data_IF_676939996021
#
_entry.id   IF_676939996021
#
_cell.length_a   1.000
_cell.length_b   1.000
_cell.length_c   1.000
_cell.angle_alpha   90.00
_cell.angle_beta   90.00
_cell.angle_gamma   90.00
#
_symmetry.space_group_name_H-M   'P 1'
#
loop_
_entity.id
_entity.type
_entity.pdbx_description
1 polymer ?
#
# COMPACT_ATOMS: atom_id res chain seq x y z
N UNK A 1 -25.31 13.28 14.61
CA UNK A 1 -24.77 14.12 15.94
C UNK A 1 -23.02 14.39 15.34
N UNK A 2 -21.89 13.39 14.35
CA UNK A 2 -20.28 14.06 14.07
C UNK A 2 -20.54 15.50 13.72
N UNK A 3 -21.71 15.67 13.09
CA UNK A 3 -22.20 16.96 12.11
C UNK A 3 -22.18 18.50 12.92
N UNK A 4 -22.19 18.20 14.37
CA UNK A 4 -22.21 19.27 15.00
C UNK A 4 -20.98 19.81 15.67
N UNK A 5 -20.28 19.12 15.47
CA UNK A 5 -18.59 19.72 16.07
C UNK A 5 -17.85 20.36 14.91
N UNK A 6 -17.35 21.72 15.09
CA UNK A 6 -16.81 22.75 14.34
C UNK A 6 -15.33 22.08 13.88
N UNK A 7 -15.10 21.18 14.49
CA UNK A 7 -13.50 20.54 13.93
C UNK A 7 -14.06 19.80 13.01
N UNK A 8 -15.17 18.61 13.29
CA UNK A 8 -15.22 18.12 11.53
C UNK A 8 -15.04 19.36 10.53
N UNK A 9 -16.27 20.12 10.35
CA UNK A 9 -16.24 20.60 8.73
C UNK A 9 -14.96 21.52 8.97
N UNK A 10 -13.73 22.29 9.75
CA UNK A 10 -12.89 22.55 9.32
C UNK A 10 -11.91 21.42 9.01
N UNK A 11 -11.95 20.24 9.37
CA UNK A 11 -10.96 19.65 8.99
C UNK A 11 -11.92 18.70 7.56
N UNK A 12 -12.97 18.58 7.21
CA UNK A 12 -13.52 18.62 6.07
C UNK A 12 -13.09 19.68 4.83
N UNK A 13 -13.33 20.99 5.31
CA UNK A 13 -13.05 22.09 4.55
C UNK A 13 -11.57 22.33 4.50
N UNK A 14 -10.81 21.66 5.29
CA UNK A 14 -10.15 21.91 5.04
C UNK A 14 -9.09 20.73 3.94
N UNK A 15 -10.09 19.38 3.78
CA UNK A 15 -9.38 18.38 3.42
C UNK A 15 -9.97 18.63 1.48
N UNK A 16 -11.14 18.89 1.49
CA UNK A 16 -11.76 19.79 0.52
C UNK A 16 -10.97 20.76 -0.33
N UNK A 17 -10.31 21.89 0.26
CA UNK A 17 -9.63 22.82 -0.41
C UNK A 17 -8.41 22.18 -0.96
N UNK A 18 -7.20 21.49 -0.01
CA UNK A 18 -6.61 20.78 -0.44
C UNK A 18 -6.20 19.97 -1.28
N UNK A 19 -7.71 18.77 -1.89
CA UNK A 19 -7.75 17.79 -2.37
C UNK A 19 -8.03 18.95 -3.75
N UNK A 20 -9.01 19.86 -4.30
CA UNK A 20 -9.32 20.83 -5.36
C UNK A 20 -8.10 21.12 -5.67
N UNK A 21 -7.52 22.21 -4.65
CA UNK A 21 -5.97 22.80 -5.03
C UNK A 21 -5.08 20.99 -5.56
N UNK A 22 -5.13 20.31 -4.99
CA UNK A 22 -3.99 19.45 -5.67
C UNK A 22 -4.54 18.27 -7.07
N UNK A 23 -5.67 18.33 -7.10
CA UNK A 23 -6.49 18.17 -8.87
C UNK A 23 -6.08 19.75 -9.65
N UNK A 24 -6.67 20.64 -9.29
CA UNK A 24 -5.90 21.43 -10.16
C UNK A 24 -4.35 21.38 -10.49
N UNK A 25 -3.32 21.18 -9.13
CA UNK A 25 -1.95 21.29 -9.80
C UNK A 25 -1.67 19.91 -10.61
N UNK A 26 -2.31 18.85 -10.42
CA UNK A 26 -2.12 17.21 -11.49
C UNK A 26 -2.64 17.47 -12.53
N UNK A 27 -4.05 18.79 -13.20
CA UNK A 27 -4.65 18.88 -14.05
C UNK A 27 -3.48 19.60 -14.69
N UNK A 28 -2.62 20.53 -14.18
CA UNK A 28 -1.22 21.35 -14.79
C UNK A 28 0.01 21.07 -14.71
N UNK A 29 -0.23 19.44 -14.65
CA UNK A 29 1.19 18.78 -14.76
C UNK A 29 2.13 18.72 -13.65
N UNK A 30 1.76 19.60 -12.09
CA UNK A 30 2.64 19.56 -11.34
C UNK A 30 2.70 18.29 -10.63
N UNK A 31 4.19 18.03 -10.40
CA UNK A 31 4.39 16.77 -9.59
C UNK A 31 3.98 16.76 -8.21
N UNK A 32 3.74 18.11 -8.10
CA UNK A 32 3.17 17.96 -6.09
C UNK A 32 1.32 17.74 -6.77
N UNK A 33 0.91 17.51 -7.51
CA UNK A 33 -0.46 16.89 -7.58
C UNK A 33 -0.68 15.70 -7.04
N UNK A 34 0.49 14.67 -7.11
CA UNK A 34 0.86 13.55 -6.35
C UNK A 34 0.14 13.48 -4.80
N UNK A 35 0.44 14.55 -4.20
CA UNK A 35 -0.31 14.21 -3.02
C UNK A 35 -1.63 14.57 -2.60
N UNK A 36 -2.71 14.14 -3.90
CA UNK A 36 -3.64 14.25 -4.22
C UNK A 36 -4.33 12.51 -3.21
N UNK A 37 -3.10 11.64 -4.03
CA UNK A 37 -3.28 10.42 -3.34
C UNK A 37 -3.42 9.95 -1.69
N UNK A 38 -2.49 11.03 -0.67
CA UNK A 38 -2.73 10.85 0.54
C UNK A 38 -4.01 11.28 0.70
N UNK A 39 -5.02 12.73 0.58
CA UNK A 39 -6.02 13.45 0.80
C UNK A 39 -7.08 12.34 0.30
N UNK A 40 -7.49 11.74 -0.89
CA UNK A 40 -8.28 10.28 -1.11
C UNK A 40 -8.01 9.21 0.40
N UNK A 41 -6.92 9.26 0.16
CA UNK A 41 -6.95 7.94 1.31
C UNK A 41 -7.36 8.81 3.09
N UNK A 42 -7.01 9.41 3.20
CA UNK A 42 -7.54 10.53 4.45
C UNK A 42 -9.20 10.34 4.25
N UNK A 43 -9.60 11.26 3.12
CA UNK A 43 -11.05 10.87 3.17
C UNK A 43 -11.82 9.39 3.01
N UNK A 44 -11.42 8.21 2.28
CA UNK A 44 -11.84 7.23 2.75
C UNK A 44 -11.37 6.58 4.16
N UNK A 45 -10.49 6.75 5.15
CA UNK A 45 -10.70 6.24 6.13
C UNK A 45 -10.98 6.65 7.16
N UNK A 46 -11.62 8.08 7.15
CA UNK A 46 -11.75 9.07 8.04
C UNK A 46 -12.97 9.86 8.73
N UNK A 47 -13.03 9.97 6.67
CA UNK A 47 -14.72 10.27 6.40
C UNK A 47 -16.13 9.39 6.07
N UNK A 48 -15.40 8.83 5.09
CA UNK A 48 -16.24 7.99 4.50
C UNK A 48 -17.32 6.68 5.46
N UNK A 49 -16.78 6.42 6.38
CA UNK A 49 -16.92 5.16 7.32
C UNK A 49 -18.18 5.96 8.29
N UNK A 50 -18.22 7.15 8.83
CA UNK A 50 -19.46 7.84 9.42
C UNK A 50 -20.77 7.90 8.70
N UNK A 51 -20.79 8.10 7.23
CA UNK A 51 -21.83 8.37 6.36
C UNK A 51 -22.47 6.49 6.03
N UNK A 52 -21.27 5.75 6.33
CA UNK A 52 -21.76 4.24 5.90
C UNK A 52 -22.59 4.05 7.12
N UNK A 53 -22.04 4.17 8.16
CA UNK A 53 -22.29 3.34 10.08
C UNK A 53 -22.84 4.46 10.56
N UNK A 54 -23.91 5.44 10.58
CA UNK A 54 -23.86 6.31 11.57
C UNK A 54 -23.73 5.63 13.04
N UNK A 55 -24.62 4.53 13.20
CA UNK A 55 -25.02 4.29 14.13
C UNK A 55 -23.79 3.78 15.38
N UNK A 56 -22.68 3.54 14.28
CA UNK A 56 -21.41 2.89 15.20
C UNK A 56 -20.93 4.36 15.88
N UNK A 57 -21.54 5.50 16.01
CA UNK A 57 -20.72 6.75 16.30
C UNK A 57 -21.60 7.08 17.66
N UNK A 58 -22.85 6.89 17.55
CA UNK A 58 -24.03 7.44 18.69
C UNK A 58 -23.50 7.12 20.09
N UNK A 59 -22.62 5.50 20.12
CA UNK A 59 -22.39 5.75 21.87
C UNK A 59 -20.99 6.49 22.06
N UNK A 60 -20.18 7.25 21.00
CA UNK A 60 -19.07 7.92 21.31
C UNK A 60 -19.13 9.16 21.57
N UNK A 61 -18.72 9.91 22.48
CA UNK A 61 -18.44 11.36 23.81
C UNK A 61 -18.50 11.93 22.53
N UNK A 62 -19.43 12.93 21.64
CA UNK A 62 -18.70 14.15 20.84
C UNK A 62 -17.19 14.62 21.44
N UNK A 63 -17.11 15.04 22.26
CA UNK A 63 -15.52 15.11 23.04
C UNK A 63 -14.36 15.02 22.11
N UNK A 64 -14.59 13.57 22.05
CA UNK A 64 -13.78 13.07 21.80
C UNK A 64 -13.74 12.18 19.79
N UNK A 65 -14.93 12.97 19.35
CA UNK A 65 -15.10 12.65 18.08
C UNK A 65 -14.40 14.08 17.48
N UNK A 66 -15.15 15.28 18.65
CA UNK A 66 -14.14 16.80 17.97
C UNK A 66 -12.92 17.08 18.52
N UNK A 67 -12.51 16.19 19.32
CA UNK A 67 -10.84 15.91 19.08
C UNK A 67 -10.02 14.82 17.99
N UNK A 68 -10.75 14.20 17.78
CA UNK A 68 -10.09 13.24 16.66
C UNK A 68 -10.33 14.19 15.53
N UNK A 69 -11.10 14.54 15.37
CA UNK A 69 -11.42 15.34 13.50
C UNK A 69 -10.33 16.52 13.93
N UNK A 70 -9.89 17.12 15.23
CA UNK A 70 -9.22 17.98 15.27
C UNK A 70 -7.60 17.52 15.36
N UNK A 71 -7.17 16.10 15.11
CA UNK A 71 -6.12 15.55 14.73
C UNK A 71 -6.31 15.08 13.61
N UNK A 72 -7.14 14.90 12.80
CA UNK A 72 -7.26 15.06 11.35
C UNK A 72 -6.77 16.50 10.87
N UNK A 73 -7.41 17.22 11.02
CA UNK A 73 -6.80 18.39 11.02
C UNK A 73 -5.33 18.85 11.22
N UNK A 74 -4.75 18.55 12.28
CA UNK A 74 -3.60 18.75 12.52
C UNK A 74 -2.33 18.05 11.63
N UNK A 75 -2.75 16.76 11.40
CA UNK A 75 -2.15 15.80 10.11
C UNK A 75 -2.53 16.78 8.93
N UNK A 76 -3.07 17.09 8.43
CA UNK A 76 -3.31 17.70 7.23
C UNK A 76 -2.54 18.78 7.03
N UNK A 77 -2.72 19.08 7.78
CA UNK A 77 -1.74 21.03 8.15
C UNK A 77 -0.22 20.54 8.18
N UNK A 78 0.00 19.44 8.99
CA UNK A 78 1.75 19.10 9.16
C UNK A 78 1.93 18.32 8.08
N UNK A 79 1.09 17.53 7.45
CA UNK A 79 1.56 16.79 5.97
C UNK A 79 1.77 18.32 4.55
N UNK A 80 1.09 18.93 5.37
CA UNK A 80 1.06 19.98 3.78
C UNK A 80 2.31 21.14 4.08
N UNK A 81 2.44 21.70 5.34
CA UNK A 81 3.30 22.18 5.42
C UNK A 81 5.18 21.62 5.15
N UNK A 82 5.35 20.40 5.42
CA UNK A 82 5.98 19.48 5.43
C UNK A 82 6.69 19.09 4.02
N UNK A 83 5.33 18.39 3.37
CA UNK A 83 5.51 17.93 1.63
C UNK A 83 6.85 18.95 0.86
N UNK A 84 6.15 20.12 0.89
CA UNK A 84 7.18 20.95 -0.25
C UNK A 84 8.42 20.76 0.39
N UNK A 85 9.10 21.00 1.46
CA UNK A 85 10.84 20.98 2.29
C UNK A 85 11.40 19.63 1.93
N UNK A 86 10.40 18.35 2.39
CA UNK A 86 10.96 17.03 2.25
C UNK A 86 10.93 16.78 0.77
N UNK A 87 10.06 16.89 -0.27
CA UNK A 87 9.93 16.71 -1.76
C UNK A 87 11.13 17.31 -2.50
N UNK A 88 11.75 18.57 -1.97
CA UNK A 88 12.60 18.62 -2.38
C UNK A 88 13.53 18.78 -2.45
N UNK A 89 14.14 17.89 -1.33
CA UNK A 89 15.07 16.92 -0.23
C UNK A 89 15.05 15.94 -0.91
N UNK A 90 14.05 15.17 -1.18
CA UNK A 90 14.17 13.91 -1.99
C UNK A 90 14.66 13.85 -3.37
N UNK A 91 14.29 14.70 -4.06
CA UNK A 91 14.28 15.11 -5.45
C UNK A 91 15.78 15.74 -5.99
N UNK A 92 15.86 16.98 -5.15
CA UNK A 92 17.65 17.10 -5.23
C UNK A 92 18.82 15.85 -4.72
N UNK A 93 18.45 15.19 -4.13
CA UNK A 93 19.74 14.21 -4.37
C UNK A 93 19.83 13.15 -5.52
N UNK A 94 21.38 13.31 -5.21
CA UNK A 94 21.84 12.67 -7.03
C UNK A 94 20.94 11.08 -7.01
N UNK A 95 20.64 10.90 -7.88
CA UNK A 95 19.74 9.70 -8.44
C UNK A 95 21.14 9.07 -9.13
N UNK A 96 21.17 7.86 -8.26
CA UNK A 96 21.81 6.45 -9.08
C UNK A 96 20.73 6.07 -10.24
N UNK A 97 19.56 6.78 -10.63
CA UNK A 97 18.71 5.42 -11.57
C UNK A 97 18.96 5.70 -12.65
N UNK A 98 19.36 4.91 -13.83
CA UNK A 98 20.13 4.67 -14.82
C UNK A 98 18.99 4.77 -16.09
N UNK A 99 18.45 6.09 -16.38
CA UNK A 99 17.26 6.21 -16.88
C UNK A 99 17.02 5.44 -18.45
N UNK A 100 18.10 5.01 -18.84
CA UNK A 100 18.57 4.26 -20.69
C UNK A 100 18.59 3.19 -20.54
N UNK A 101 17.37 2.30 -19.46
CA UNK A 101 17.41 1.11 -19.84
C UNK A 101 16.58 0.79 -20.60
N UNK A 102 17.32 0.19 -21.78
CA UNK A 102 16.91 -0.25 -23.35
C UNK A 102 15.96 -1.43 -22.59
N UNK A 103 15.24 -1.62 -22.11
CA UNK A 103 14.77 -2.61 -20.97
C UNK A 103 13.24 -2.66 -21.92
N UNK A 104 12.73 -3.59 -22.67
CA UNK A 104 12.15 -4.04 -23.31
C UNK A 104 10.72 -4.53 -22.39
N UNK A 105 9.13 -3.79 -22.55
CA UNK A 105 8.26 -4.81 -21.69
C UNK A 105 8.37 -6.04 -21.25
N UNK A 106 8.52 -6.86 -22.94
CA UNK A 106 8.61 -8.59 -22.75
C UNK A 106 9.64 -8.63 -21.40
N UNK A 107 10.74 -7.81 -21.57
CA UNK A 107 12.04 -8.98 -20.57
C UNK A 107 11.53 -8.57 -19.48
N UNK A 108 11.25 -7.41 -19.51
CA UNK A 108 10.72 -7.06 -17.96
C UNK A 108 9.29 -8.52 -17.66
N UNK A 109 8.40 -8.65 -18.14
CA UNK A 109 7.64 -9.78 -17.84
C UNK A 109 8.38 -10.96 -17.56
N UNK A 110 9.24 -11.14 -18.69
CA UNK A 110 10.12 -12.67 -18.59
C UNK A 110 10.62 -12.49 -17.08
N UNK A 111 11.17 -12.11 -16.54
CA UNK A 111 11.98 -11.76 -15.41
C UNK A 111 11.28 -11.59 -14.03
N UNK A 112 9.99 -10.95 -14.58
CA UNK A 112 8.65 -11.22 -13.05
C UNK A 112 7.94 -12.05 -13.53
N UNK A 113 7.97 -13.29 -14.32
CA UNK A 113 7.31 -13.71 -14.35
C UNK A 113 8.05 -15.30 -14.08
N UNK A 114 9.34 -15.29 -14.13
CA UNK A 114 10.22 -15.83 -13.70
C UNK A 114 10.60 -16.41 -11.95
N UNK A 115 10.34 -15.31 -11.37
CA UNK A 115 10.26 -14.64 -10.29
C UNK A 115 9.13 -15.23 -9.17
N UNK A 116 8.15 -14.98 -10.31
CA UNK A 116 6.63 -15.14 -10.43
C UNK A 116 6.69 -16.78 -10.01
N UNK A 117 6.60 -17.00 -11.25
CA UNK A 117 7.01 -19.19 -11.25
C UNK A 117 7.73 -20.03 -10.65
N UNK A 118 8.75 -19.30 -9.99
CA UNK A 118 10.01 -20.04 -8.85
C UNK A 118 8.97 -19.74 -7.69
N UNK A 119 8.85 -18.70 -7.33
CA UNK A 119 8.05 -18.38 -6.41
C UNK A 119 6.32 -19.03 -6.30
N UNK A 120 6.05 -19.50 -6.85
CA UNK A 120 4.73 -20.33 -7.40
C UNK A 120 5.29 -22.00 -7.01
N UNK A 121 6.05 -22.27 -7.71
CA UNK A 121 6.26 -23.51 -7.46
C UNK A 121 7.21 -23.77 -5.92
N UNK A 122 7.27 -22.88 -5.57
CA UNK A 122 8.04 -22.71 -4.04
C UNK A 122 7.02 -22.91 -3.06
N UNK A 123 5.60 -22.19 -3.28
CA UNK A 123 4.48 -22.17 -2.92
C UNK A 123 3.94 -23.42 -2.73
N UNK A 124 3.82 -24.11 -3.96
CA UNK A 124 2.84 -25.59 -4.03
C UNK A 124 3.53 -26.41 -3.62
N UNK A 125 5.02 -26.42 -3.46
CA UNK A 125 5.32 -27.43 -2.55
C UNK A 125 5.82 -27.25 -1.28
N UNK A 126 5.52 -26.62 -0.47
CA UNK A 126 5.38 -26.06 0.85
C UNK A 126 4.02 -26.61 1.26
N UNK A 127 2.92 -26.72 0.09
CA UNK A 127 1.20 -27.36 0.15
C UNK A 127 1.83 -28.41 0.26
N UNK A 128 2.64 -29.40 0.01
CA UNK A 128 2.91 -30.77 -0.45
C UNK A 128 2.25 -31.09 -1.66
N UNK A 129 2.61 -30.34 -2.39
CA UNK A 129 1.83 -30.31 -3.89
C UNK A 129 0.47 -29.95 -4.44
N UNK A 130 -0.34 -29.85 -3.25
CA UNK A 130 -1.78 -29.40 -3.39
C UNK A 130 -2.09 -28.33 -4.37
N UNK A 131 -1.86 -28.06 -5.49
CA UNK A 131 -2.40 -27.02 -6.27
C UNK A 131 -3.55 -26.87 -5.91
N UNK A 132 -4.53 -27.25 -6.01
CA UNK A 132 -5.96 -26.94 -5.52
C UNK A 132 -6.12 -25.89 -4.12
N UNK A 133 -5.39 -26.71 -3.07
CA UNK A 133 -5.23 -25.79 -1.84
C UNK A 133 -4.00 -24.58 -2.19
N UNK A 134 -3.41 -24.31 -3.21
CA UNK A 134 -2.43 -23.41 -2.85
C UNK A 134 -3.16 -22.14 -3.90
N UNK A 135 -3.66 -22.39 -4.71
CA UNK A 135 -4.46 -21.64 -5.66
C UNK A 135 -5.39 -20.98 -4.70
N UNK A 136 -6.34 -21.77 -4.23
CA UNK A 136 -7.83 -21.64 -3.76
C UNK A 136 -8.30 -22.19 -2.40
N UNK A 137 -7.41 -21.06 -1.60
CA UNK A 137 -7.02 -21.59 0.02
C UNK A 137 -8.71 -21.81 0.19
N UNK A 138 -9.32 -22.50 0.88
CA UNK A 138 -10.78 -22.44 0.91
C UNK A 138 -11.06 -22.53 2.80
N UNK A 139 -9.52 -22.94 3.09
CA UNK A 139 -9.69 -23.13 4.74
C UNK A 139 -9.64 -21.44 5.27
N UNK A 140 -9.54 -20.51 4.95
CA UNK A 140 -9.46 -19.33 5.15
C UNK A 140 -7.82 -18.51 5.87
N UNK A 141 -8.42 -18.32 6.93
CA UNK A 141 -7.61 -17.50 8.07
C UNK A 141 -6.86 -18.63 9.13
N UNK A 142 -7.36 -19.87 9.27
CA UNK A 142 -7.01 -20.86 9.71
C UNK A 142 -6.46 -21.96 9.15
N UNK A 143 -6.59 -21.93 7.51
CA UNK A 143 -5.73 -22.63 6.63
C UNK A 143 -4.51 -22.47 6.16
N UNK A 144 -3.68 -23.77 5.73
CA UNK A 144 -2.86 -23.40 5.67
C UNK A 144 -2.73 -22.81 4.14
N UNK A 145 -1.71 -21.77 3.67
CA UNK A 145 -1.30 -21.08 2.58
C UNK A 145 -0.26 -21.01 2.42
N UNK A 146 -0.31 -21.00 0.99
CA UNK A 146 1.52 -21.24 0.25
C UNK A 146 2.71 -20.22 1.18
N UNK A 147 2.18 -18.96 2.01
CA UNK A 147 2.74 -18.07 2.54
C UNK A 147 2.67 -18.00 4.08
N UNK A 148 1.13 -18.77 4.15
CA UNK A 148 1.06 -18.59 5.57
C UNK A 148 2.45 -18.99 6.88
N UNK A 149 2.08 -18.48 7.93
CA UNK A 149 2.95 -18.38 8.92
C UNK A 149 1.83 -18.53 10.18
N UNK A 150 2.53 -19.19 11.42
CA UNK A 150 2.04 -18.77 12.62
C UNK A 150 2.58 -17.27 12.72
N UNK A 151 2.16 -17.10 13.82
CA UNK A 151 2.23 -15.46 13.73
C UNK A 151 3.78 -14.99 15.08
N UNK A 152 3.78 -15.88 15.60
CA UNK A 152 5.35 -15.76 16.87
C UNK A 152 6.23 -17.15 16.15
N UNK A 153 6.53 -16.77 14.62
CA UNK A 153 7.53 -17.87 14.00
C UNK A 153 8.80 -17.52 14.80
N UNK A 154 9.52 -18.25 16.36
CA UNK A 154 10.68 -18.45 16.23
C UNK A 154 11.70 -18.75 15.33
N UNK A 155 11.59 -19.30 14.40
CA UNK A 155 12.70 -20.04 13.63
C UNK A 155 12.82 -19.06 12.24
N UNK A 156 14.04 -19.15 11.14
CA UNK A 156 14.58 -18.43 10.71
C UNK A 156 13.72 -18.71 9.35
N UNK A 157 12.90 -19.91 9.27
CA UNK A 157 12.43 -19.96 8.23
C UNK A 157 10.88 -19.58 8.11
N UNK A 158 10.29 -19.04 9.24
CA UNK A 158 8.74 -18.24 9.09
C UNK A 158 9.48 -16.53 8.88
N UNK A 159 10.28 -16.20 8.77
CA UNK A 159 11.29 -15.08 8.04
C UNK A 159 11.16 -15.07 6.47
N UNK A 160 11.70 -16.46 5.96
CA UNK A 160 11.70 -16.72 4.73
C UNK A 160 10.41 -16.42 4.24
N UNK A 161 9.96 -17.46 4.92
CA UNK A 161 8.23 -16.98 4.36
C UNK A 161 7.52 -15.96 3.93
N UNK A 162 7.46 -15.01 5.43
CA UNK A 162 6.94 -13.31 5.01
C UNK A 162 7.94 -13.05 4.05
N UNK A 163 8.92 -13.07 3.76
CA UNK A 163 10.12 -12.76 2.89
C UNK A 163 9.39 -12.77 1.06
N UNK A 164 9.38 -14.62 1.19
CA UNK A 164 8.60 -15.11 0.11
C UNK A 164 7.16 -14.38 -0.26
N UNK A 165 6.48 -14.20 0.79
CA UNK A 165 5.05 -13.88 0.84
C UNK A 165 5.14 -12.58 0.28
N UNK A 166 5.52 -11.98 0.67
CA UNK A 166 5.74 -10.30 0.22
C UNK A 166 6.83 -9.90 -1.29
N UNK A 167 7.23 -10.93 -1.18
CA UNK A 167 8.20 -10.63 -2.82
C UNK A 167 7.34 -11.11 -3.78
N UNK A 168 6.52 -12.42 -3.78
CA UNK A 168 5.18 -12.35 -4.10
C UNK A 168 4.18 -12.01 -4.93
N UNK A 169 3.46 -11.26 -3.86
CA UNK A 169 2.59 -10.23 -3.51
C UNK A 169 3.18 -8.94 -4.90
N UNK A 170 4.27 -8.30 -4.65
CA UNK A 170 4.73 -7.32 -5.44
C UNK A 170 4.92 -7.91 -6.68
N UNK A 171 5.42 -9.28 -6.73
CA UNK A 171 5.50 -9.80 -8.18
C UNK A 171 4.22 -9.70 -8.97
N UNK A 172 3.23 -10.28 -8.27
CA UNK A 172 1.78 -9.91 -8.76
C UNK A 172 1.32 -8.80 -8.61
N UNK A 173 1.79 -7.61 -8.42
CA UNK A 173 1.35 -6.57 -8.56
C UNK A 173 1.80 -5.92 -9.49
N UNK A 174 3.02 -6.39 -10.10
CA UNK A 174 3.99 -5.88 -11.23
C UNK A 174 3.93 -6.65 -12.25
N UNK A 175 2.64 -7.94 -12.55
CA UNK A 175 2.15 -8.19 -13.88
C UNK A 175 0.83 -7.71 -13.98
N UNK A 176 0.43 -7.65 -12.73
CA UNK A 176 -1.06 -6.44 -13.06
C UNK A 176 -0.97 -5.29 -13.40
N UNK A 177 0.26 -4.53 -13.54
CA UNK A 177 0.78 -3.08 -14.35
C UNK A 177 1.08 -3.82 -15.88
N UNK A 178 1.39 -4.89 -15.71
CA UNK A 178 2.28 -4.90 -16.99
C UNK A 178 1.34 -5.46 -18.48
N UNK A 179 0.33 -5.97 -17.62
CA UNK A 179 -1.34 -6.25 -19.07
C UNK A 179 -1.34 -5.05 -19.72
N UNK A 180 -1.14 -3.55 -19.29
CA UNK A 180 -1.27 -2.51 -20.33
C UNK A 180 -0.08 -2.15 -20.83
N UNK A 181 1.35 -2.58 -20.91
CA UNK A 181 2.28 -2.08 -21.30
C UNK A 181 2.75 -3.03 -22.33
N UNK A 182 2.13 -4.20 -22.40
CA UNK A 182 2.51 -5.21 -23.38
C UNK A 182 1.67 -4.78 -24.47
N UNK A 183 2.85 -4.85 -25.49
CA UNK A 183 2.27 -4.63 -27.61
C UNK A 183 1.78 -5.83 -28.12
N UNK A 184 2.36 -6.98 -27.80
CA UNK A 184 1.71 -8.78 -28.56
C UNK A 184 0.35 -8.95 -27.33
N UNK A 185 -0.58 -9.38 -27.95
CA UNK A 185 -1.29 -10.16 -27.55
C UNK A 185 -1.28 -11.06 -26.73
N UNK A 186 0.00 -12.05 -27.01
CA UNK A 186 0.38 -13.24 -26.39
C UNK A 186 0.86 -13.31 -25.21
N UNK A 187 1.81 -11.88 -25.20
CA UNK A 187 2.40 -11.59 -24.10
C UNK A 187 1.17 -10.76 -23.02
N UNK A 188 0.24 -10.29 -23.57
CA UNK A 188 -0.75 -9.84 -22.59
C UNK A 188 -1.79 -10.75 -21.87
N UNK A 189 -2.54 -11.41 -22.80
CA UNK A 189 -2.67 -13.18 -22.26
C UNK A 189 -1.91 -13.73 -21.00
N UNK A 190 -0.60 -14.22 -21.38
CA UNK A 190 0.30 -14.45 -20.71
C UNK A 190 -0.26 -13.91 -18.91
N UNK A 191 0.48 -12.32 -19.38
CA UNK A 191 0.59 -11.44 -17.66
C UNK A 191 -0.98 -11.46 -17.62
N UNK A 192 -1.64 -11.63 -17.74
CA UNK A 192 -3.17 -11.51 -17.85
C UNK A 192 -3.66 -13.02 -17.29
N UNK A 193 -3.05 -13.78 -17.75
CA UNK A 193 -3.85 -15.28 -17.06
C UNK A 193 -2.71 -15.50 -15.78
N UNK A 194 -0.86 -14.90 -15.64
CA UNK A 194 -0.61 -15.19 -14.47
C UNK A 194 -0.94 -14.46 -12.83
N UNK A 195 -1.70 -13.55 -13.79
CA UNK A 195 -2.30 -12.14 -13.05
C UNK A 195 -3.48 -12.85 -12.23
N UNK A 196 -4.42 -13.47 -13.21
CA UNK A 196 -5.81 -14.55 -12.56
C UNK A 196 -5.61 -15.19 -11.90
N UNK A 197 -4.56 -16.34 -12.15
CA UNK A 197 -4.42 -17.45 -11.66
C UNK A 197 -4.40 -17.26 -9.73
N UNK A 198 -3.35 -16.45 -9.75
CA UNK A 198 -3.01 -15.51 -8.37
C UNK A 198 -4.23 -14.91 -7.64
N UNK A 199 -5.28 -14.37 -8.06
CA UNK A 199 -6.17 -13.42 -7.52
C UNK A 199 -6.92 -14.41 -6.71
N UNK A 200 -7.62 -15.29 -7.20
CA UNK A 200 -8.42 -16.26 -5.90
C UNK A 200 -7.67 -16.63 -4.88
N UNK A 201 -6.32 -16.97 -5.09
CA UNK A 201 -5.08 -17.61 -3.37
C UNK A 201 -4.79 -16.19 -2.68
N UNK A 202 -4.78 -14.55 -2.79
CA UNK A 202 -4.79 -13.60 -1.96
C UNK A 202 -6.53 -13.36 -1.57
N UNK A 203 -7.35 -13.56 -2.36
CA UNK A 203 -8.70 -12.87 -2.16
C UNK A 203 -9.21 -14.26 -1.21
N UNK A 204 -9.62 -15.41 -1.11
CA UNK A 204 -9.91 -16.16 -0.04
C UNK A 204 -8.73 -16.49 1.09
N UNK A 205 -7.38 -16.15 1.05
CA UNK A 205 -6.21 -15.98 2.10
C UNK A 205 -6.90 -15.63 3.57
N UNK A 206 -8.23 -14.72 3.23
CA UNK A 206 -8.55 -14.01 4.16
C UNK A 206 -8.02 -12.51 4.55
N UNK A 207 -7.10 -12.35 4.23
CA UNK A 207 -6.31 -11.02 4.43
C UNK A 207 -6.94 -9.75 3.37
N UNK A 208 -7.42 -9.12 3.50
CA UNK A 208 -8.11 -7.99 2.54
C UNK A 208 -6.74 -7.05 2.43
N UNK A 209 -5.54 -6.61 3.05
CA UNK A 209 -4.66 -5.68 2.82
C UNK A 209 -4.17 -6.33 1.89
N UNK A 210 -3.41 -7.69 1.92
CA UNK A 210 -2.75 -8.65 0.53
C UNK A 210 -3.37 -8.62 -0.65
N UNK A 211 -4.75 -8.59 -0.33
CA UNK A 211 -5.24 -8.64 -2.08
C UNK A 211 -5.03 -7.13 -2.55
N UNK A 212 -5.66 -6.21 -1.74
CA UNK A 212 -5.50 -4.86 -2.34
C UNK A 212 -4.10 -4.62 -2.63
N UNK A 213 -3.03 -5.06 -2.20
CA UNK A 213 -1.74 -4.62 -2.53
C UNK A 213 -1.59 -5.40 -4.38
N UNK A 214 -2.16 -6.73 -4.28
CA UNK A 214 -2.17 -6.89 -5.50
C UNK A 214 -2.97 -6.29 -6.48
N UNK A 215 -4.19 -5.44 -6.18
CA UNK A 215 -4.94 -6.04 -7.26
C UNK A 215 -5.22 -3.81 -7.56
N UNK A 216 -4.57 -2.78 -6.70
CA UNK A 216 -4.78 -1.65 -6.62
C UNK A 216 -3.64 -1.10 -7.66
N UNK A 217 -2.71 -1.61 -7.78
CA UNK A 217 -1.65 -1.30 -9.17
C UNK A 217 -2.11 -1.79 -10.43
N UNK A 218 -3.09 -2.78 -10.90
CA UNK A 218 -3.62 -3.14 -11.57
C UNK A 218 -4.63 -2.33 -12.21
N UNK A 219 -5.34 -1.81 -10.75
CA UNK A 219 -6.63 -0.48 -11.34
C UNK A 219 -6.29 0.77 -11.67
N UNK A 220 -5.29 0.94 -10.88
CA UNK A 220 -4.29 2.59 -11.08
C UNK A 220 -3.99 3.23 -12.62
N UNK A 221 -3.10 1.44 -12.74
CA UNK A 221 -2.57 1.50 -14.14
C UNK A 221 -3.71 1.57 -15.22
N UNK A 222 -4.90 1.04 -14.77
CA UNK A 222 -6.47 0.95 -15.88
C UNK A 222 -6.31 2.37 -15.95
N UNK A 223 -6.94 2.94 -14.51
CA UNK A 223 -7.16 4.40 -14.26
C UNK A 223 -6.27 5.75 -15.49
N UNK A 224 -5.02 5.05 -15.63
CA UNK A 224 -4.08 6.08 -15.71
C UNK A 224 -4.22 5.76 -17.86
N UNK A 225 -4.07 4.40 -18.15
CA UNK A 225 -3.57 3.88 -19.17
C UNK A 225 -4.59 3.77 -20.08
N UNK A 226 -5.52 3.12 -19.31
CA UNK A 226 -6.68 2.81 -19.93
C UNK A 226 -7.25 3.54 -21.37
N UNK A 227 -7.81 2.54 -22.47
CA UNK A 227 -7.73 3.41 -23.89
C UNK A 227 -8.96 3.53 -23.76
N UNK A 228 -9.78 3.80 -22.88
CA UNK A 228 -11.70 3.78 -22.81
C UNK A 228 -11.29 5.17 -22.58
N UNK A 229 -13.02 6.25 -23.13
CA UNK A 229 -13.27 7.61 -22.15
C UNK A 229 -12.96 7.18 -21.01
N UNK A 230 -12.52 8.67 -19.97
CA UNK A 230 -12.84 8.65 -18.68
C UNK A 230 -14.00 8.57 -17.79
N UNK A 231 -14.92 8.76 -18.42
CA UNK A 231 -16.48 8.13 -18.11
C UNK A 231 -16.42 6.59 -17.56
N UNK A 232 -15.72 5.97 -18.92
CA UNK A 232 -16.37 4.58 -18.69
C UNK A 232 -15.13 3.74 -17.65
N UNK A 233 -14.10 4.56 -17.49
CA UNK A 233 -12.89 4.52 -16.81
C UNK A 233 -13.90 4.45 -14.99
N UNK A 234 -14.16 5.53 -14.74
CA UNK A 234 -15.14 5.70 -13.45
C UNK A 234 -16.45 4.94 -13.37
N UNK A 235 -17.09 4.48 -14.33
CA UNK A 235 -17.91 3.39 -14.30
C UNK A 235 -17.54 2.15 -13.81
N UNK A 236 -16.10 1.97 -14.47
CA UNK A 236 -15.79 0.67 -14.61
C UNK A 236 -14.87 0.45 -12.83
N UNK A 237 -14.67 1.66 -12.69
CA UNK A 237 -14.27 1.30 -11.27
C UNK A 237 -15.10 1.31 -10.37
N UNK A 238 -16.01 2.19 -10.39
CA UNK A 238 -17.54 2.23 -9.57
C UNK A 238 -18.11 0.63 -9.26
N UNK A 239 -18.17 0.04 -10.43
CA UNK A 239 -18.54 -1.28 -10.67
C UNK A 239 -17.71 -2.25 -9.86
N UNK A 240 -15.84 -2.32 -10.40
CA UNK A 240 -14.98 -2.98 -9.09
C UNK A 240 -15.05 -2.23 -7.67
N UNK A 241 -15.13 -1.21 -7.20
CA UNK A 241 -15.33 -0.91 -5.57
C UNK A 241 -16.89 -1.58 -5.06
N UNK A 242 -17.57 -1.54 -6.31
CA UNK A 242 -19.24 -2.31 -5.46
C UNK A 242 -18.72 -3.86 -5.17
N UNK A 243 -18.31 -4.54 -6.59
CA UNK A 243 -17.48 -5.92 -6.43
C UNK A 243 -16.73 -6.14 -5.16
N UNK A 244 -15.37 -5.10 -5.25
CA UNK A 244 -14.53 -4.99 -4.30
C UNK A 244 -15.24 -5.36 -2.66
N UNK A 245 -16.14 -4.56 -2.26
CA UNK A 245 -16.90 -4.11 -0.81
C UNK A 245 -17.57 -5.15 -0.81
N UNK A 246 -18.31 -6.03 -1.29
CA UNK A 246 -19.84 -6.82 -1.21
C UNK A 246 -18.25 -8.41 -1.27
N UNK A 247 -17.63 -8.51 -2.05
CA UNK A 247 -16.28 -10.01 -1.92
C UNK A 247 -15.38 -9.35 -0.34
N UNK A 248 -15.43 -8.33 0.22
CA UNK A 248 -14.63 -8.25 1.27
C UNK A 248 -15.52 -8.80 2.66
N UNK A 249 -17.02 -8.26 2.67
CA UNK A 249 -18.19 -8.94 3.44
C UNK A 249 -18.19 -10.02 3.77
N UNK A 250 -18.23 -11.07 2.15
CA UNK A 250 -17.87 -12.45 2.55
C UNK A 250 -16.50 -12.91 2.64
N UNK A 251 -15.26 -11.98 2.18
CA UNK A 251 -14.25 -12.57 2.93
C UNK A 251 -13.85 -12.52 4.35
N UNK A 252 -14.57 -11.54 4.95
CA UNK A 252 -14.72 -11.23 6.52
C UNK A 252 -15.80 -12.26 7.50
N UNK A 253 -16.97 -12.73 6.35
CA UNK A 253 -17.97 -13.15 7.59
C UNK A 253 -16.70 -14.35 7.61
N UNK A 254 -16.51 -15.12 6.59
CA UNK A 254 -16.16 -16.76 6.19
C UNK A 254 -14.63 -16.98 6.69
N UNK A 255 -13.62 -15.88 6.77
CA UNK A 255 -12.34 -16.01 7.21
C UNK A 255 -11.81 -16.93 8.36
N UNK A 256 -13.05 -16.79 9.31
CA UNK A 256 -12.97 -17.64 10.44
C UNK A 256 -12.84 -19.47 10.16
N UNK A 257 -14.48 -19.88 9.80
CA UNK A 257 -14.76 -21.03 9.63
C UNK A 257 -14.56 -21.66 8.79
N UNK A 258 -14.21 -20.81 7.55
CA UNK A 258 -13.69 -21.29 6.22
C UNK A 258 -14.51 -20.94 5.17
N UNK A 259 -14.16 -21.28 3.89
CA UNK A 259 -15.18 -20.88 2.70
C UNK A 259 -15.59 -22.04 2.01
N UNK A 260 -14.80 -23.49 2.29
CA UNK A 260 -15.69 -24.69 1.81
C UNK A 260 -17.12 -25.13 1.64
N UNK A 261 -17.90 -24.79 3.62
CA UNK A 261 -19.33 -24.83 4.08
C UNK A 261 -20.03 -23.82 3.21
N UNK A 262 -19.62 -22.89 2.76
CA UNK A 262 -20.50 -21.80 2.15
C UNK A 262 -20.31 -22.06 0.49
N UNK A 263 -19.34 -22.69 -0.16
CA UNK A 263 -19.64 -23.24 -1.13
C UNK A 263 -20.08 -24.11 -1.45
N UNK A 264 -20.45 -25.46 -0.68
CA UNK A 264 -21.64 -26.44 -0.64
C UNK A 264 -23.01 -26.63 -0.17
N UNK A 265 -23.10 -25.10 0.37
CA UNK A 265 -24.45 -25.01 0.85
C UNK A 265 -25.50 -24.74 -0.37
N UNK A 266 -26.30 -25.01 -0.53
CA UNK A 266 -27.43 -25.00 -1.12
C UNK A 266 -28.18 -23.72 -1.01
N UNK A 267 -27.93 -23.17 -0.44
CA UNK A 267 -28.83 -21.70 0.51
C UNK A 267 -27.35 -20.87 0.96
N UNK A 268 -26.36 -20.13 0.09
CA UNK A 268 -25.31 -19.68 1.27
C UNK A 268 -25.83 -18.21 1.89
N UNK A 269 -26.79 -17.89 1.49
CA UNK A 269 -27.28 -16.66 1.94
C UNK A 269 -28.01 -16.69 3.63
N UNK A 270 -28.54 -17.93 4.10
CA UNK A 270 -28.34 -18.50 5.43
C UNK A 270 -27.32 -18.61 6.25
N UNK A 271 -26.85 -18.55 5.66
CA UNK A 271 -24.98 -18.65 6.64
C UNK A 271 -24.31 -17.78 6.97
N UNK A 272 -24.95 -16.30 6.32
CA UNK A 272 -24.48 -15.09 5.84
C UNK A 272 -25.23 -13.91 7.49
N UNK A 273 -24.92 -14.06 8.16
CA UNK A 273 -25.23 -13.02 9.83
C UNK A 273 -25.22 -11.75 8.78
N UNK A 274 -26.56 -11.00 9.74
CA UNK A 274 -26.56 -10.18 8.37
C UNK A 274 -26.12 -9.21 9.76
N UNK A 275 -25.60 -9.30 11.02
CA UNK A 275 -25.13 -8.50 11.59
C UNK A 275 -23.38 -8.18 11.65
N UNK A 276 -22.88 -9.16 10.78
CA UNK A 276 -21.57 -8.96 11.07
C UNK A 276 -20.97 -7.31 9.93
N UNK A 277 -21.18 -6.79 11.06
CA UNK A 277 -20.55 -5.14 10.46
C UNK A 277 -19.49 -5.15 10.11
N UNK A 278 -19.10 -4.13 9.27
CA UNK A 278 -17.42 -3.90 8.79
C UNK A 278 -16.19 -4.05 9.42
N UNK A 279 -16.10 -4.39 10.37
CA UNK A 279 -15.26 -3.69 11.61
C UNK A 279 -13.73 -3.64 10.97
N UNK A 280 -13.29 -2.93 10.52
CA UNK A 280 -11.95 -1.92 9.84
C UNK A 280 -11.71 -1.10 9.76
N UNK A 281 -13.16 -0.59 9.16
CA UNK A 281 -13.07 0.53 8.02
C UNK A 281 -12.82 2.02 9.34
N UNK A 282 -13.00 1.67 9.96
CA UNK A 282 -13.33 2.62 11.86
C UNK A 282 -12.26 3.25 12.11
N UNK A 283 -11.37 4.40 10.91
CA UNK A 283 -10.18 4.81 11.55
C UNK A 283 -10.60 5.61 12.72
N UNK A 284 -11.21 6.49 12.79
CA UNK A 284 -11.98 7.01 13.36
C UNK A 284 -12.09 7.26 14.38
N UNK A 285 -13.21 5.76 14.48
CA UNK A 285 -13.27 5.47 15.76
C UNK A 285 -12.21 5.05 16.94
N UNK A 286 -11.30 4.17 16.01
CA UNK A 286 -10.09 3.95 16.72
C UNK A 286 -9.56 4.89 17.15
N UNK A 287 -9.27 6.36 16.41
CA UNK A 287 -8.39 7.28 17.01
C UNK A 287 -9.02 7.62 18.45
N UNK A 288 -10.74 7.61 18.22
CA UNK A 288 -11.64 7.67 19.35
C UNK A 288 -10.55 7.26 20.73
N UNK A 289 -11.08 5.68 20.50
CA UNK A 289 -10.12 4.76 21.29
C UNK A 289 -8.79 4.98 22.39
N UNK A 290 -8.17 5.69 21.04
CA UNK A 290 -6.66 5.54 21.06
C UNK A 290 -6.54 7.12 22.43
N UNK A 291 -7.31 8.31 22.02
CA UNK A 291 -7.41 9.58 23.20
C UNK A 291 -8.07 9.22 24.29
N UNK A 292 -8.71 7.96 24.33
CA UNK A 292 -8.87 7.16 25.45
C UNK A 292 -8.13 6.35 26.49
N UNK A 293 -7.28 6.14 26.26
CA UNK A 293 -6.34 5.23 26.31
C UNK A 293 -5.25 6.10 26.99
N UNK A 294 -5.23 7.26 26.20
CA UNK A 294 -3.50 8.00 26.94
C UNK A 294 -4.52 9.13 27.91
N UNK A 295 -5.70 9.39 28.26
CA UNK A 295 -6.57 10.40 29.21
C UNK A 295 -6.40 9.21 30.14
N UNK A 296 -7.04 8.08 30.30
CA UNK A 296 -7.08 7.43 31.22
C UNK A 296 -5.75 7.16 31.82
N UNK A 297 -4.94 7.14 31.41
CA UNK A 297 -3.55 6.74 31.90
C UNK A 297 -2.94 5.57 31.70
N UNK A 298 -4.10 4.62 31.17
CA UNK A 298 -3.34 3.17 30.37
C UNK A 298 -2.19 2.78 29.87
N UNK A 299 -2.13 4.39 29.10
CA UNK A 299 -0.75 3.97 28.51
C UNK A 299 -0.56 5.53 28.57
N UNK A 300 1.44 5.60 28.12
CA UNK A 300 2.41 6.89 27.98
C UNK A 300 2.32 6.70 26.53
N UNK A 301 2.73 8.07 26.13
CA UNK A 301 3.61 7.92 24.17
C UNK A 301 4.86 7.71 24.36
N UNK A 302 4.48 6.18 23.08
CA UNK A 302 5.79 5.62 23.36
C UNK A 302 7.04 6.62 23.04
N UNK A 303 7.19 7.59 22.31
CA UNK A 303 8.39 8.42 22.02
C UNK A 303 8.97 7.75 20.90
N UNK A 304 8.05 7.26 20.10
CA UNK A 304 8.79 6.90 18.38
C UNK A 304 9.30 5.44 18.73
N UNK A 305 9.09 4.80 19.61
CA UNK A 305 9.70 3.17 20.53
C UNK A 305 8.77 2.64 19.19
N UNK A 306 7.45 2.93 18.80
CA UNK A 306 6.73 1.53 17.93
C UNK A 306 7.03 2.14 16.68
N UNK A 307 7.37 2.65 16.32
CA UNK A 307 7.96 3.17 14.78
C UNK A 307 9.07 2.60 14.82
N UNK A 308 9.84 2.51 15.62
CA UNK A 308 11.23 1.86 15.50
C UNK A 308 11.34 0.20 15.75
N UNK A 309 10.17 -0.38 16.62
CA UNK A 309 10.10 -1.38 16.55
C UNK A 309 9.78 -2.29 14.93
N UNK A 310 8.99 -1.49 14.54
CA UNK A 310 8.11 -1.59 13.26
C UNK A 310 9.75 -1.37 11.92
N UNK A 311 10.47 -0.40 12.47
CA UNK A 311 11.40 -0.72 11.85
C UNK A 311 12.72 -1.61 11.80
N UNK A 312 12.72 -2.03 12.76
CA UNK A 312 13.46 -2.99 13.35
C UNK A 312 12.78 -4.26 12.99
N UNK A 313 11.25 -4.35 12.74
CA UNK A 313 10.98 -5.92 12.00
C UNK A 313 11.92 -6.72 11.15
N UNK A 314 12.54 -6.36 10.30
CA UNK A 314 13.30 -7.18 10.11
C UNK A 314 13.72 -7.86 10.37
N UNK A 315 14.65 -7.91 11.68
CA UNK A 315 15.24 -8.70 12.58
C UNK A 315 14.45 -10.07 12.91
N UNK A 316 14.82 -11.47 12.36
CA UNK A 316 14.30 -12.63 12.28
C UNK A 316 14.35 -12.30 14.07
N UNK A 317 13.27 -13.38 14.89
CA UNK A 317 13.46 -13.49 16.04
C UNK A 317 14.07 -15.04 17.04
N UNK A 318 14.48 -15.18 15.89
CA UNK A 318 15.94 -16.30 15.72
C UNK A 318 17.06 -15.59 16.48
N UNK A 319 16.99 -14.17 15.97
CA UNK A 319 18.71 -13.44 16.28
C UNK A 319 17.83 -12.99 17.45
N UNK A 320 16.69 -12.19 17.79
CA UNK A 320 16.52 -11.11 19.00
C UNK A 320 15.03 -11.75 19.38
N UNK A 321 15.23 -13.25 19.88
CA UNK A 321 14.24 -13.61 20.90
C UNK A 321 12.99 -12.59 21.60
N UNK A 322 13.36 -11.88 22.18
CA UNK A 322 12.64 -11.07 23.21
C UNK A 322 12.47 -10.01 22.02
N UNK A 323 12.10 -9.63 20.91
CA UNK A 323 11.61 -8.46 20.02
C UNK A 323 10.17 -7.97 20.70
N UNK A 324 9.76 -7.00 20.75
CA UNK A 324 8.46 -6.82 21.01
C UNK A 324 7.64 -7.00 20.09
N UNK A 325 6.79 -7.17 20.34
CA UNK A 325 5.26 -7.91 19.01
C UNK A 325 4.43 -6.05 18.71
N UNK A 326 4.50 -6.53 17.54
CA UNK A 326 3.59 -4.79 16.85
C UNK A 326 2.38 -5.14 16.83
N UNK A 327 1.36 -3.96 17.14
CA UNK A 327 0.35 -4.01 17.66
C UNK A 327 -0.39 -4.79 18.50
N UNK A 328 -0.18 -5.59 19.43
CA UNK A 328 -0.33 -6.52 20.49
C UNK A 328 -0.99 -6.15 21.55
N UNK A 329 -0.31 -4.85 22.12
CA UNK A 329 -0.80 -3.90 23.01
C UNK A 329 -2.05 -3.39 22.55
N UNK A 330 -2.14 -2.64 21.86
CA UNK A 330 -3.41 -2.02 21.43
C UNK A 330 -4.73 -3.07 21.47
N UNK A 331 -3.95 -3.87 20.66
CA UNK A 331 -5.35 -5.10 20.48
C UNK A 331 -5.98 -5.22 22.17
N UNK A 332 -4.78 -5.90 22.96
CA UNK A 332 -4.86 -5.88 24.56
C UNK A 332 -5.81 -4.84 24.87
N UNK A 333 -5.44 -3.83 24.49
CA UNK A 333 -6.58 -2.77 25.33
C UNK A 333 -7.77 -2.60 24.96
N UNK A 334 -7.64 -2.81 23.77
CA UNK A 334 -9.07 -3.39 23.02
C UNK A 334 -10.25 -4.62 23.56
N UNK A 335 -9.32 -5.20 24.50
CA UNK A 335 -10.16 -6.13 25.20
C UNK A 335 -10.08 -7.46 24.47
N UNK A 336 -9.33 -7.54 22.85
CA UNK A 336 -9.04 -9.00 22.11
C UNK A 336 -8.27 -9.90 23.11
N UNK A 337 -7.87 -9.65 24.04
CA UNK A 337 -6.93 -11.09 25.15
C UNK A 337 -7.85 -12.19 24.91
N UNK A 338 -7.51 -13.01 24.19
CA UNK A 338 -7.12 -14.84 24.10
C UNK A 338 -6.30 -15.57 24.81
N UNK A 339 -6.72 -16.66 26.04
CA UNK A 339 -5.78 -17.45 25.99
C UNK A 339 -5.45 -18.54 24.88
N UNK A 340 -6.15 -18.68 24.06
CA UNK A 340 -6.05 -19.59 23.13
C UNK A 340 -5.18 -19.72 21.98
N UNK A 341 -4.61 -18.52 22.03
CA UNK A 341 -3.98 -17.96 20.52
C UNK A 341 -2.27 -17.19 21.07
N UNK A 342 -1.81 -18.00 19.99
CA UNK A 342 0.08 -17.72 20.05
C UNK A 342 0.47 -16.07 20.64
N UNK A 343 -0.49 -15.43 20.13
CA UNK A 343 -0.22 -13.76 20.38
C UNK A 343 -0.47 -13.70 21.53
N UNK A 344 -1.20 -14.11 22.34
CA UNK A 344 -2.09 -14.20 23.32
C UNK A 344 -3.41 -12.91 23.18
N UNK A 345 -3.90 -12.75 21.90
CA UNK A 345 -4.88 -11.97 21.14
C UNK A 345 -5.83 -12.54 20.13
N UNK A 346 -6.94 -12.58 19.98
CA UNK A 346 -8.15 -13.02 19.15
C UNK A 346 -8.35 -12.13 17.64
N UNK A 347 -7.52 -11.00 17.93
CA UNK A 347 -7.82 -10.40 16.39
C UNK A 347 -6.69 -9.43 17.08
N UNK A 348 -6.05 -9.06 15.58
CA UNK A 348 -4.74 -7.59 15.92
C UNK A 348 -5.64 -6.88 14.90
N UNK A 349 -5.81 -5.07 16.07
CA UNK A 349 -6.18 -3.93 15.33
C UNK A 349 -5.23 -3.13 15.12
N UNK A 350 -5.61 -2.40 14.03
CA UNK A 350 -5.06 -1.26 13.58
C UNK A 350 -5.36 -0.02 14.41
N UNK A 351 -4.13 1.06 14.59
CA UNK A 351 -4.74 2.03 15.32
C UNK A 351 -4.92 2.98 14.68
N UNK A 352 -4.80 2.46 13.12
CA UNK A 352 -4.67 3.90 12.18
C UNK A 352 -3.83 4.81 12.17
N UNK A 353 -3.42 5.31 10.95
CA UNK A 353 -2.36 6.16 10.42
C UNK A 353 -1.96 7.57 11.39
N UNK A 354 -2.81 7.70 11.57
CA UNK A 354 -2.94 9.25 12.00
C UNK A 354 -3.01 8.36 14.30
N UNK A 355 -3.55 7.39 14.38
CA UNK A 355 -3.67 7.01 16.01
C UNK A 355 -1.86 6.29 16.24
N UNK A 356 -1.80 5.94 15.26
CA UNK A 356 -0.29 5.29 15.38
C UNK A 356 0.75 6.80 15.58
N UNK A 357 0.43 8.07 15.10
CA UNK A 357 1.47 8.85 15.28
C UNK A 357 1.04 9.35 16.96
N UNK A 358 -0.38 9.47 17.33
CA UNK A 358 -0.79 9.95 18.53
C UNK A 358 0.42 9.17 19.40
N UNK A 359 -0.09 7.51 19.67
CA UNK A 359 0.48 6.45 20.36
C UNK A 359 1.97 7.10 20.81
N UNK A 360 2.22 7.09 19.38
CA UNK A 360 4.05 7.88 19.68
C UNK A 360 4.04 9.16 20.29
N UNK A 361 3.78 10.07 19.98
CA UNK A 361 4.10 11.18 20.51
C UNK A 361 2.68 12.16 20.90
N UNK A 362 2.46 11.78 21.31
CA UNK A 362 0.87 12.18 22.15
C UNK A 362 -0.18 13.22 21.21
N UNK A 363 -1.16 13.39 21.52
CA UNK A 363 -2.37 13.91 20.81
C UNK A 363 -2.15 15.19 20.16
N UNK A 364 -1.06 15.98 19.89
CA UNK A 364 -0.66 17.13 19.30
C UNK A 364 0.56 16.52 18.62
N UNK A 365 1.58 16.39 18.87
CA UNK A 365 2.61 16.12 18.11
C UNK A 365 2.41 14.91 17.33
N UNK A 366 1.63 14.25 17.86
CA UNK A 366 2.11 12.47 17.29
C UNK A 366 1.07 12.56 15.54
N UNK A 367 -0.07 13.57 15.33
CA UNK A 367 -0.81 13.72 14.01
C UNK A 367 0.60 13.67 13.15
N UNK A 368 1.12 15.30 13.61
CA UNK A 368 1.87 16.39 12.87
C UNK A 368 3.23 14.73 12.18
N UNK A 369 3.58 14.16 13.07
CA UNK A 369 4.41 13.30 13.03
C UNK A 369 4.20 12.09 12.18
N UNK A 370 2.79 11.46 12.23
CA UNK A 370 2.39 11.06 10.69
C UNK A 370 2.33 11.62 9.58
N UNK A 371 2.24 13.26 9.59
CA UNK A 371 2.24 13.81 8.58
C UNK A 371 3.17 13.78 7.72
N UNK A 372 4.49 13.91 8.42
CA UNK A 372 6.05 13.94 8.09
C UNK A 372 6.27 12.59 7.33
N UNK A 373 5.96 11.56 8.17
CA UNK A 373 5.83 10.50 7.23
C UNK A 373 5.14 9.88 6.35
N UNK A 374 4.10 10.75 6.10
CA UNK A 374 3.25 10.53 4.73
C UNK A 374 3.71 11.72 3.77
N UNK A 375 4.68 12.56 4.09
CA UNK A 375 5.33 13.45 3.46
C UNK A 375 6.74 13.08 3.08
N UNK A 376 6.95 12.55 3.37
CA UNK A 376 8.61 11.21 3.24
C UNK A 376 8.23 9.90 2.34
N UNK A 377 7.05 9.46 2.17
CA UNK A 377 6.52 9.03 1.72
C UNK A 377 6.21 8.97 0.33
N UNK A 378 5.38 10.15 0.22
CA UNK A 378 5.07 11.35 -0.84
C UNK A 378 6.01 11.61 -1.77
N UNK A 379 7.06 11.85 -1.12
CA UNK A 379 7.99 12.40 -1.60
C UNK A 379 8.99 11.47 -2.25
N UNK A 380 9.07 10.16 -2.12
CA UNK A 380 9.18 9.09 -2.81
C UNK A 380 8.93 8.63 -3.55
N UNK A 381 7.53 8.80 -4.02
CA UNK A 381 6.43 8.89 -5.32
C UNK A 381 6.65 10.13 -6.20
N UNK A 382 6.88 10.73 -5.75
CA UNK A 382 7.28 12.15 -6.44
C UNK A 382 8.50 12.16 -7.31
N UNK A 383 9.32 11.43 -6.75
CA UNK A 383 10.79 11.00 -7.55
C UNK A 383 10.28 9.96 -8.31
N UNK A 384 9.68 9.23 -7.59
CA UNK A 384 9.56 7.89 -8.86
C UNK A 384 8.48 8.23 -10.03
N UNK A 385 7.78 9.21 -9.67
CA UNK A 385 7.08 9.89 -10.88
C UNK A 385 7.71 10.52 -12.10
N UNK A 386 9.10 11.62 -11.02
CA UNK A 386 9.67 12.26 -12.10
C UNK A 386 10.67 10.98 -13.26
N UNK A 387 10.26 10.23 -12.60
CA UNK A 387 11.73 9.09 -13.19
C UNK A 387 10.24 8.24 -13.57
N UNK A 388 9.26 8.16 -14.10
CA UNK A 388 8.43 7.39 -14.98
C UNK A 388 9.20 7.06 -16.43
N UNK A 389 10.06 7.95 -16.95
CA UNK A 389 10.57 7.41 -18.53
C UNK A 389 11.10 6.20 -18.19
N UNK A 390 11.60 5.60 -17.25
CA UNK A 390 11.82 3.93 -17.16
C UNK A 390 10.59 3.05 -16.64
N UNK A 391 9.97 2.22 -17.61
CA UNK A 391 8.92 2.06 -17.15
C UNK A 391 8.60 1.11 -15.76
N UNK A 392 10.07 0.39 -15.38
CA UNK A 392 10.73 0.08 -13.84
C UNK A 392 9.94 0.80 -13.07
N UNK A 393 10.68 2.37 -12.92
CA UNK A 393 9.92 3.59 -12.07
C UNK A 393 8.94 3.31 -11.80
N UNK A 394 8.30 3.65 -13.13
CA UNK A 394 6.41 3.40 -13.66
C UNK A 394 5.88 2.79 -12.56
N UNK A 395 6.33 1.53 -12.72
CA UNK A 395 5.54 0.19 -12.52
C UNK A 395 5.98 -0.08 -10.56
N UNK A 396 7.30 1.03 -10.31
CA UNK A 396 7.39 1.42 -8.47
C UNK A 396 6.64 2.15 -8.13
N UNK A 397 6.16 3.48 -8.56
CA UNK A 397 5.25 4.30 -9.04
C UNK A 397 3.93 3.89 -8.34
N UNK A 398 3.59 2.64 -9.42
CA UNK A 398 1.81 2.37 -9.53
C UNK A 398 1.90 1.56 -8.13
N UNK A 399 2.89 0.65 -7.87
CA UNK A 399 2.48 -0.15 -6.89
C UNK A 399 2.49 0.73 -5.22
N UNK A 400 3.11 1.61 -5.28
CA UNK A 400 3.56 2.76 -4.02
C UNK A 400 2.07 3.69 -4.29
N UNK A 401 1.76 3.99 -5.46
CA UNK A 401 0.29 4.62 -4.58
C UNK A 401 -0.72 3.82 -4.74
N UNK A 402 -0.73 2.48 -5.01
CA UNK A 402 -1.67 1.19 -4.37
C UNK A 402 -1.55 1.19 -2.93
N UNK A 403 -0.18 1.05 -2.31
CA UNK A 403 0.32 1.14 -1.32
C UNK A 403 -0.42 2.24 -0.32
N UNK A 404 -0.43 3.38 -1.11
CA UNK A 404 -0.55 4.66 -0.30
C UNK A 404 -2.36 4.44 0.50
N UNK A 405 -3.46 3.53 0.09
CA UNK A 405 -4.19 3.30 0.42
C UNK A 405 -3.82 2.16 1.98
N UNK A 406 -3.69 1.17 1.95
CA UNK A 406 -3.12 0.60 2.94
C UNK A 406 -2.32 1.19 4.36
N UNK A 407 -1.17 2.34 3.45
CA UNK A 407 -0.85 3.19 4.65
C UNK A 407 -1.78 4.11 5.29
N UNK A 408 -2.81 4.16 4.97
CA UNK A 408 -4.07 5.03 5.72
C UNK A 408 -4.83 4.32 6.72
N UNK A 409 -4.38 2.91 6.72
CA UNK A 409 -4.92 1.58 7.70
C UNK A 409 -3.42 1.72 8.83
N UNK A 410 -2.37 1.66 8.22
CA UNK A 410 -1.43 1.66 9.70
C UNK A 410 -0.30 2.05 8.90
N UNK A 411 0.59 2.83 8.98
CA UNK A 411 1.73 3.13 8.93
C UNK A 411 3.23 1.96 9.52
N UNK A 412 2.55 0.85 9.02
CA UNK A 412 3.87 -0.10 9.21
C UNK A 412 4.80 -0.66 8.13
N UNK A 413 6.07 -1.20 8.46
CA UNK A 413 7.10 -1.81 7.59
C UNK A 413 6.75 -2.74 6.95
N UNK A 414 5.44 -3.93 7.27
CA UNK A 414 4.87 -4.63 7.04
C UNK A 414 4.41 -4.62 5.75
N UNK A 415 3.21 -3.13 5.50
CA UNK A 415 2.91 -2.72 4.48
C UNK A 415 4.32 -2.33 3.37
N UNK A 416 5.00 -1.63 3.66
CA UNK A 416 5.78 -1.22 2.92
C UNK A 416 7.21 -2.36 2.32
N UNK A 417 7.03 -3.54 3.01
CA UNK A 417 7.94 -4.64 2.33
C UNK A 417 8.06 -5.15 0.58
N UNK A 418 6.32 -4.81 0.13
CA UNK A 418 6.23 -5.12 -1.22
C UNK A 418 7.24 -3.98 -2.24
N UNK A 419 7.38 -2.85 -1.25
CA UNK A 419 7.68 -1.70 -2.68
C UNK A 419 9.10 -1.66 -2.00
N UNK A 420 9.52 -1.97 -0.46
CA UNK A 420 11.22 -1.91 -0.61
C UNK A 420 11.52 -3.18 -1.78
N UNK A 421 11.01 -4.45 -1.73
CA UNK A 421 11.65 -5.72 -2.27
C UNK A 421 11.44 -4.97 -4.44
N UNK A 422 10.02 -4.17 -5.10
CA UNK A 422 10.14 -4.06 -5.77
C UNK A 422 11.25 -3.08 -6.45
N UNK A 423 11.79 -1.92 -5.18
CA UNK A 423 12.83 -1.47 -5.22
C UNK A 423 13.98 -1.80 -5.72
N UNK A 424 14.45 -2.63 -4.71
CA UNK A 424 15.60 -3.33 -5.07
C UNK A 424 15.60 -4.01 -6.06
N UNK A 425 14.21 -4.83 -6.85
CA UNK A 425 14.48 -5.61 -8.22
C UNK A 425 14.85 -4.72 -9.20
N UNK A 426 13.91 -3.46 -9.00
CA UNK A 426 14.62 -2.58 -10.12
C UNK A 426 15.66 -1.74 -9.68
N UNK A 427 16.42 -1.50 -9.12
CA UNK A 427 18.01 -1.72 -8.58
C UNK A 427 18.82 -2.64 -9.37
N UNK A 428 18.41 -3.63 -8.63
CA UNK A 428 19.43 -4.73 -9.92
C UNK A 428 19.15 -4.96 -10.88
N UNK A 429 17.63 -5.00 -11.87
CA UNK A 429 17.52 -4.84 -13.08
C UNK A 429 18.02 -3.82 -13.86
N UNK A 430 18.21 -2.53 -13.08
CA UNK A 430 19.21 -1.43 -13.70
C UNK A 430 20.90 -1.56 -13.64
N UNK A 431 21.02 -2.22 -12.74
CA UNK A 431 22.63 -2.85 -12.41
C UNK A 431 22.60 -3.88 -13.63
N UNK A 432 21.92 -4.71 -14.03
CA UNK A 432 22.44 -5.84 -14.64
C UNK A 432 22.15 -4.95 -16.18
N UNK A 433 20.97 -4.36 -16.60
CA UNK A 433 20.67 -3.82 -17.68
C UNK A 433 22.53 -2.97 -17.94
N UNK A 434 22.89 -2.31 -17.37
CA UNK A 434 23.90 -1.33 -17.37
C UNK A 434 25.06 -2.21 -17.65
N UNK A 435 25.49 -3.73 -16.87
CA UNK A 435 26.75 -4.17 -17.35
C UNK A 435 26.76 -5.05 -18.93
N UNK A 436 25.25 -5.14 -19.15
CA UNK A 436 25.16 -5.87 -20.76
C UNK A 436 25.11 -4.97 -21.32
N UNK A 437 24.94 -3.76 -21.73
CA UNK A 437 25.09 -2.79 -22.36
C UNK A 437 26.28 -2.06 -22.40
N UNK A 438 26.88 -1.61 -21.54
CA UNK A 438 28.38 -0.90 -21.58
C UNK A 438 29.46 -1.91 -22.39
N UNK A 439 29.35 -3.22 -22.49
CA UNK A 439 29.64 -4.28 -23.21
C UNK A 439 29.52 -4.28 -24.70
N UNK A 440 28.63 -3.17 -25.31
CA UNK A 440 28.80 -2.72 -27.41
C UNK A 440 29.33 -1.74 -27.26
N UNK A 441 30.59 -1.82 -28.12
CA UNK A 441 31.34 -1.18 -29.10
C UNK A 441 30.52 0.19 -28.48
N UNK A 442 31.26 1.15 -28.30
CA UNK A 442 30.92 2.62 -28.63
C UNK A 442 31.53 3.27 -29.41
N UNK A 443 31.11 2.85 -31.00
CA UNK A 443 31.18 2.95 -31.91
C UNK A 443 30.27 4.37 -32.40
N UNK A 444 30.66 5.26 -31.58
CA UNK A 444 29.89 6.66 -32.29
C UNK A 444 31.20 7.47 -31.67
N UNK A 445 31.97 7.69 -32.39
CA UNK A 445 32.76 9.25 -32.25
C UNK A 445 31.95 9.93 -32.48
N UNK A 446 31.16 11.11 -31.97
CA UNK A 446 30.44 12.24 -32.25
C UNK A 446 31.44 13.15 -32.54
N UNK A 447 32.11 13.78 -33.54
CA UNK A 447 33.05 14.15 -34.49
C UNK A 447 32.56 15.94 -33.45
N UNK A 448 33.28 16.48 -32.61
CA UNK A 448 32.66 17.27 -32.24
C UNK A 448 32.78 18.93 -33.53
N UNK A 449 31.66 19.59 -34.04
CA UNK A 449 31.72 20.26 -34.80
C UNK A 449 32.85 21.51 -34.54
N UNK A 450 33.87 21.46 -35.60
CA UNK A 450 34.93 22.61 -35.40
C UNK A 450 34.30 23.72 -35.37
N UNK A 451 34.34 24.39 -34.34
CA UNK A 451 34.18 25.90 -33.89
C UNK A 451 35.43 26.53 -34.76
N UNK A 452 34.91 27.02 -35.64
CA UNK A 452 36.27 28.42 -36.54
C UNK A 452 35.85 29.45 -36.37
N UNK A 453 37.36 29.55 -36.30
CA UNK A 453 37.38 31.07 -35.16
C UNK A 453 36.92 32.49 -36.19
N UNK A 454 36.47 33.17 -35.32
CA UNK A 454 36.26 34.70 -36.31
C UNK A 454 37.47 35.21 -36.49
N UNK A 455 36.91 36.14 -38.11
CA UNK A 455 37.83 36.90 -38.08
C UNK A 455 37.05 38.18 -38.69
N UNK A 456 37.14 39.34 -38.48
CA UNK A 456 36.42 40.59 -38.80
C UNK A 456 37.01 41.49 -40.05
N UNK A 457 35.87 41.94 -40.24
CA UNK A 457 36.32 42.97 -41.49
C UNK A 457 36.05 43.01 -42.97
N UNK A 458 34.94 44.18 -43.05
CA UNK A 458 35.10 44.69 -44.51
C UNK A 458 34.36 44.12 -45.85
N UNK A 459 33.23 44.30 -46.28
CA UNK A 459 32.91 46.02 -46.75
C UNK A 459 31.73 46.38 -47.66
N UNK A 460 30.80 46.83 -47.98
CA UNK A 460 30.09 47.34 -49.60
C UNK A 460 30.14 45.69 -50.49
N UNK A 461 28.75 45.95 -50.72
CA UNK A 461 27.89 47.05 -51.95
C UNK A 461 26.70 46.21 -52.08
#
# INVERSE_FOLDING_TARGET
>A
MVTHELTFYLAAAALVVLTVESCIKLLNRNTFGITLMVYVTVFAWYFVDPFLNPEEYDYLPPFSLGQSYGQVLLFLIGFRVFTPAITRWIVRRPSFAIFDTRLTPREILIATGAIWLLLFLIGIYRMNGDVISAVLPLDGRGGETMWGRGAVSSSAMGFLISFGGYLFNAATAFLGALIFFQRSTAWRLLAGAMFAITLPSFFFAGTRSHFLVAVLPFIITYLFYGRHPLIVRFTVLAVAFVCLDQGFRFVTAFRGTGFREVLAAENPYELVDENMRTSGLNMIQELCFVNAYLDSGDTSPAYGARYLNELLNFVPRAIWPSKPLIGIDYAKWRGFESDEGELGVSTTISAGMIGGGVLNFGKILGPVAAGILMALWTGLLIRWWEQRKSLLRLMLFMLGVGLTFNLGRDITLLVLWPVIFAYCFVRLTELWATSRFSQLPRGATVVPARAGSVLAGQLSQ
#
